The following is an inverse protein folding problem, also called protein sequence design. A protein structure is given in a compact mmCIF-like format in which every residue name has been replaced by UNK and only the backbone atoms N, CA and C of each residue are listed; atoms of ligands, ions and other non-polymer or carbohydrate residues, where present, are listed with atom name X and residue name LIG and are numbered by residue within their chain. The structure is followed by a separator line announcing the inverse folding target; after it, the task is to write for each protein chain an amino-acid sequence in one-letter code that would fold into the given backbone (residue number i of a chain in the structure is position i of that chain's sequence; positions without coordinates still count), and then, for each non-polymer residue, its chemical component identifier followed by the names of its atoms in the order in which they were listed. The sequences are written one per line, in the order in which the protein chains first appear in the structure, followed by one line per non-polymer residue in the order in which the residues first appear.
data_IF_357101775992
#
_entry.id   IF_357101775992
#
_cell.length_a   1.000
_cell.length_b   1.000
_cell.length_c   1.000
_cell.angle_alpha   90.00
_cell.angle_beta   90.00
_cell.angle_gamma   90.00
#
_symmetry.space_group_name_H-M   'P 1'
#
loop_
_entity.id
_entity.type
_entity.pdbx_description
1 polymer ?
#
# COMPACT_ATOMS: atom_id res chain seq x y z
N UNK A 1 -34.96 -37.39 33.05
CA UNK A 1 -33.77 -37.30 32.50
C UNK A 1 -33.49 -36.09 31.22
N UNK A 2 -33.61 -35.35 31.35
CA UNK A 2 -33.60 -34.39 29.73
C UNK A 2 -31.65 -33.93 29.23
N UNK A 3 -31.55 -34.86 28.39
CA UNK A 3 -29.98 -34.62 27.79
C UNK A 3 -30.14 -33.03 26.90
N UNK A 4 -29.35 -32.10 27.54
CA UNK A 4 -29.21 -31.04 26.70
C UNK A 4 -27.87 -31.00 25.84
N UNK A 5 -28.46 -31.22 24.16
CA UNK A 5 -27.61 -31.14 23.44
C UNK A 5 -26.76 -29.58 23.16
N UNK A 6 -25.58 -29.00 23.50
CA UNK A 6 -25.24 -27.85 23.56
C UNK A 6 -24.55 -28.13 22.29
N UNK A 7 -25.03 -27.87 21.06
CA UNK A 7 -24.33 -27.62 19.65
C UNK A 7 -23.11 -26.38 19.94
N UNK A 8 -22.05 -27.11 20.38
CA UNK A 8 -20.91 -25.75 20.11
C UNK A 8 -20.80 -25.68 18.73
N UNK A 9 -21.15 -24.33 18.25
CA UNK A 9 -20.86 -23.60 17.08
C UNK A 9 -19.76 -23.39 17.16
N UNK A 10 -19.17 -24.00 16.71
CA UNK A 10 -17.49 -23.83 16.37
C UNK A 10 -17.34 -22.38 15.41
N UNK A 11 -17.03 -21.54 15.63
CA UNK A 11 -17.04 -20.25 14.92
C UNK A 11 -14.79 -20.78 14.24
N UNK A 12 -15.56 -21.43 12.89
CA UNK A 12 -14.07 -21.05 12.19
C UNK A 12 -13.83 -20.02 12.13
N UNK A 13 -12.70 -19.85 12.98
CA UNK A 13 -11.83 -18.23 12.85
C UNK A 13 -11.02 -18.83 11.50
N UNK A 14 -11.88 -18.44 10.36
CA UNK A 14 -11.08 -17.56 9.32
C UNK A 14 -9.76 -16.58 9.69
N UNK A 15 -8.96 -16.97 9.51
CA UNK A 15 -7.81 -16.19 9.82
C UNK A 15 -7.74 -14.78 8.88
N UNK A 16 -7.67 -13.95 9.26
CA UNK A 16 -7.73 -12.82 8.08
C UNK A 16 -6.43 -12.55 7.00
N UNK A 17 -6.17 -13.01 6.11
CA UNK A 17 -5.15 -12.55 5.06
C UNK A 17 -4.26 -11.61 5.56
N UNK A 18 -3.57 -11.41 5.26
CA UNK A 18 -2.66 -10.12 5.59
C UNK A 18 -2.10 -9.80 4.29
N UNK A 19 -1.77 -8.53 3.80
CA UNK A 19 -1.22 -8.47 2.72
C UNK A 19 -0.35 -6.81 2.79
N UNK A 20 0.78 -6.86 2.43
CA UNK A 20 1.42 -5.81 2.55
C UNK A 20 0.76 -4.93 1.60
N UNK A 21 0.62 -3.55 1.61
CA UNK A 21 -0.06 -2.16 0.67
C UNK A 21 0.83 -2.45 -0.71
N UNK A 22 1.88 -2.43 -0.74
CA UNK A 22 2.82 -2.91 -1.68
C UNK A 22 3.22 -4.20 -1.99
N UNK A 23 3.54 -4.09 -3.29
CA UNK A 23 4.38 -5.65 -3.92
C UNK A 23 6.08 -5.14 -2.97
N UNK A 24 6.14 -6.34 -2.37
CA UNK A 24 8.04 -6.13 -1.96
C UNK A 24 8.76 -6.77 -3.14
N UNK A 25 9.98 -5.46 -3.96
CA UNK A 25 10.51 -5.61 -4.97
C UNK A 25 11.31 -7.18 -4.36
N UNK A 26 12.17 -7.94 -5.54
CA UNK A 26 12.53 -9.31 -4.87
C UNK A 26 13.63 -9.27 -5.95
N UNK A 27 14.91 -8.92 -5.03
CA UNK A 27 15.77 -8.89 -5.75
C UNK A 27 16.14 -9.94 -5.33
N UNK A 28 17.61 -10.71 -6.62
CA UNK A 28 18.25 -11.71 -6.72
C UNK A 28 19.41 -11.60 -6.24
N UNK A 29 19.88 -12.11 -4.49
CA UNK A 29 21.50 -12.49 -4.27
C UNK A 29 22.63 -12.74 -5.30
N UNK A 30 22.02 -13.95 -6.17
CA UNK A 30 22.84 -15.06 -7.00
C UNK A 30 22.61 -13.77 -8.76
N UNK A 31 22.70 -12.78 -8.95
CA UNK A 31 22.08 -12.44 -9.97
C UNK A 31 23.49 -11.71 -10.03
N UNK A 32 24.47 -12.63 -10.93
CA UNK A 32 25.58 -12.69 -11.62
C UNK A 32 25.90 -12.16 -13.32
N UNK A 33 24.76 -12.62 -14.02
CA UNK A 33 24.63 -12.37 -15.21
C UNK A 33 23.90 -11.15 -15.75
N UNK A 34 24.42 -10.23 -16.39
CA UNK A 34 23.36 -9.08 -16.70
C UNK A 34 24.48 -7.88 -16.34
N UNK A 35 24.05 -6.48 -17.50
CA UNK A 35 24.68 -5.68 -17.39
C UNK A 35 24.60 -4.73 -16.07
N UNK A 36 23.60 -4.68 -14.92
CA UNK A 36 23.88 -4.31 -14.00
C UNK A 36 24.03 -5.44 -12.62
N UNK A 37 24.57 -6.80 -13.11
CA UNK A 37 24.65 -7.31 -12.02
C UNK A 37 25.16 -7.39 -11.01
N UNK A 38 24.96 -7.33 -10.35
CA UNK A 38 25.77 -6.99 -8.73
C UNK A 38 26.26 -8.13 -7.80
N UNK A 39 25.93 -9.49 -7.79
CA UNK A 39 26.46 -10.89 -7.21
C UNK A 39 27.90 -10.93 -6.63
N UNK A 40 28.58 -10.76 -8.14
CA UNK A 40 30.13 -10.85 -8.09
C UNK A 40 30.29 -9.56 -7.05
N UNK A 41 29.92 -8.69 -6.44
CA UNK A 41 30.44 -7.58 -6.12
C UNK A 41 31.14 -7.89 -4.45
N UNK A 42 32.36 -7.28 -3.95
CA UNK A 42 32.46 -7.75 -2.83
C UNK A 42 32.07 -7.49 -1.71
N UNK A 43 31.15 -8.01 -0.92
CA UNK A 43 30.62 -7.74 0.20
C UNK A 43 31.06 -7.17 1.57
N UNK A 44 31.01 -6.08 2.11
CA UNK A 44 31.36 -5.63 3.39
C UNK A 44 32.78 -5.07 3.47
N UNK A 45 33.31 -4.70 4.69
CA UNK A 45 34.66 -4.36 4.32
C UNK A 45 35.78 -5.31 5.31
N UNK A 46 37.23 -5.31 4.94
CA UNK A 46 38.01 -5.02 5.68
C UNK A 46 38.10 -6.71 6.78
N UNK A 47 37.87 -7.58 6.39
CA UNK A 47 37.65 -9.33 6.43
C UNK A 47 36.71 -10.09 5.81
N UNK A 48 35.11 -9.13 5.33
CA UNK A 48 34.56 -10.00 5.05
C UNK A 48 34.95 -10.93 3.40
N UNK A 49 35.76 -12.28 3.52
CA UNK A 49 36.33 -12.53 1.92
C UNK A 49 34.81 -12.86 0.60
N UNK A 50 33.78 -12.61 1.15
CA UNK A 50 32.73 -13.06 0.08
C UNK A 50 32.02 -11.55 -0.64
N UNK A 51 31.39 -12.40 -1.80
CA UNK A 51 30.92 -11.90 -2.71
C UNK A 51 29.25 -11.45 -2.14
N UNK A 52 28.24 -11.01 -2.63
CA UNK A 52 27.07 -10.75 -2.55
C UNK A 52 26.36 -12.53 -3.05
N UNK A 53 26.82 -12.69 -3.81
CA UNK A 53 25.97 -14.16 -4.53
C UNK A 53 26.59 -15.16 -3.34
N UNK A 54 27.30 -15.31 -2.74
CA UNK A 54 27.51 -15.73 -1.46
C UNK A 54 27.12 -15.84 -0.09
N UNK A 55 26.98 -14.94 0.09
CA UNK A 55 26.41 -14.35 1.53
C UNK A 55 25.85 -12.78 1.59
N UNK A 56 25.26 -12.93 0.88
CA UNK A 56 24.69 -11.04 0.79
C UNK A 56 22.95 -11.13 0.46
N UNK A 57 22.78 -12.09 1.67
CA UNK A 57 21.16 -12.69 1.75
C UNK A 57 20.56 -11.41 2.60
N UNK A 58 21.17 -10.84 3.60
CA UNK A 58 21.16 -9.47 4.52
C UNK A 58 20.54 -8.18 3.80
N UNK A 59 21.88 -7.85 2.88
CA UNK A 59 22.06 -6.96 1.98
C UNK A 59 20.90 -7.15 0.75
N UNK A 60 20.51 -8.05 0.03
CA UNK A 60 19.39 -8.40 -0.83
C UNK A 60 18.27 -7.87 -0.11
N UNK A 61 18.17 -8.27 0.95
CA UNK A 61 16.74 -8.24 1.55
C UNK A 61 16.66 -6.67 1.89
N UNK A 62 17.43 -6.01 2.69
CA UNK A 62 17.50 -4.64 2.81
C UNK A 62 17.17 -3.87 1.73
N UNK A 63 18.09 -4.10 0.33
CA UNK A 63 17.52 -3.75 -0.91
C UNK A 63 16.09 -3.69 -1.11
N UNK A 64 15.74 -4.87 -1.03
CA UNK A 64 14.24 -4.83 -0.81
C UNK A 64 13.35 -4.29 -0.44
N UNK A 65 13.83 -3.39 0.94
CA UNK A 65 13.13 -2.71 1.99
C UNK A 65 13.43 -1.49 1.45
N UNK A 66 14.58 -1.51 1.27
CA UNK A 66 14.77 -0.02 0.42
C UNK A 66 13.60 0.35 -0.77
N UNK A 67 13.66 -0.36 -2.00
CA UNK A 67 12.87 -0.57 -3.03
C UNK A 67 11.40 -0.10 -2.38
N UNK A 68 11.02 -0.77 -1.32
CA UNK A 68 9.66 -0.57 -0.72
C UNK A 68 9.68 0.47 -0.44
N UNK A 69 10.25 0.88 0.47
CA UNK A 69 10.38 2.31 1.01
C UNK A 69 10.66 3.91 -0.58
N UNK A 70 10.87 2.92 -1.35
CA UNK A 70 11.50 4.09 -2.32
C UNK A 70 12.83 5.39 -1.86
N UNK A 71 13.73 4.38 -0.62
CA UNK A 71 15.04 5.28 -0.56
C UNK A 71 15.89 4.33 -1.51
N UNK A 72 16.17 5.84 -2.27
CA UNK A 72 17.29 5.62 -2.85
C UNK A 72 18.83 6.00 -2.52
N UNK A 73 19.93 5.50 -2.48
CA UNK A 73 21.11 5.74 -2.18
C UNK A 73 21.94 5.96 -2.99
N UNK A 74 22.64 6.81 -2.97
CA UNK A 74 23.85 6.89 -4.24
C UNK A 74 25.49 6.94 -3.32
N UNK A 75 26.08 6.48 -4.87
CA UNK A 75 27.67 6.18 -4.73
C UNK A 75 28.24 6.60 -5.31
N UNK A 76 29.98 7.01 -5.40
CA UNK A 76 30.72 7.14 -6.11
C UNK A 76 31.26 6.62 -6.95
N UNK A 77 31.35 6.94 -8.03
CA UNK A 77 32.09 5.92 -8.69
C UNK A 77 33.46 5.17 -8.30
N UNK A 78 34.21 5.94 -7.72
CA UNK A 78 35.38 5.61 -6.85
C UNK A 78 35.03 4.63 -5.81
N UNK A 79 33.96 4.39 -5.02
CA UNK A 79 33.20 3.35 -4.38
C UNK A 79 32.36 2.39 -5.19
N UNK A 80 32.12 2.37 -6.38
CA UNK A 80 31.09 1.44 -6.82
C UNK A 80 32.35 0.22 -7.38
N UNK A 81 31.28 -0.81 -6.81
CA UNK A 81 32.12 -2.34 -7.56
C UNK A 81 32.12 -2.36 -9.22
N UNK A 82 31.41 -1.85 -9.91
CA UNK A 82 31.20 -1.43 -10.95
C UNK A 82 31.72 -0.27 -11.61
N UNK A 83 32.54 0.54 -10.83
CA UNK A 83 33.06 1.66 -11.46
C UNK A 83 33.22 3.12 -11.97
N UNK A 84 31.07 3.15 -11.94
CA UNK A 84 30.34 3.92 -12.15
C UNK A 84 29.96 4.38 -11.29
N UNK A 85 29.42 5.64 -11.17
CA UNK A 85 28.73 6.26 -10.29
C UNK A 85 27.11 6.50 -10.13
N UNK A 86 26.18 5.48 -9.11
CA UNK A 86 25.94 5.03 -9.12
C UNK A 86 24.37 5.35 -8.63
N UNK A 87 23.06 5.44 -8.57
CA UNK A 87 21.81 5.99 -7.64
C UNK A 87 21.00 4.92 -7.65
N UNK A 88 20.36 4.35 -6.98
CA UNK A 88 19.59 3.48 -6.53
C UNK A 88 19.44 3.09 -5.55
N UNK A 89 18.57 1.69 -5.51
CA UNK A 89 18.51 0.54 -4.23
C UNK A 89 18.37 -0.87 -4.58
N UNK A 90 19.26 -1.24 -5.78
CA UNK A 90 19.56 -2.31 -6.14
C UNK A 90 21.15 -2.87 -4.77
N UNK A 91 20.74 -4.68 -4.97
CA UNK A 91 21.93 -4.83 -3.95
C UNK A 91 23.25 -4.82 -3.88
N UNK A 92 23.65 -4.60 -5.22
CA UNK A 92 25.21 -3.32 -5.57
C UNK A 92 25.30 -2.18 -5.02
N UNK A 93 24.37 -1.38 -5.28
CA UNK A 93 24.51 -0.34 -4.99
C UNK A 93 24.04 0.09 -3.54
N UNK A 94 23.29 -0.52 -2.73
CA UNK A 94 23.16 -0.42 -1.43
C UNK A 94 24.35 -1.39 -0.64
N UNK A 95 25.41 -2.26 -0.80
CA UNK A 95 26.17 -2.53 -0.22
C UNK A 95 27.44 -1.73 -0.37
N UNK A 96 27.45 -0.73 -1.56
CA UNK A 96 28.77 -0.13 -1.79
C UNK A 96 28.26 1.33 -0.87
N UNK A 97 27.33 1.47 -0.56
CA UNK A 97 26.75 2.23 0.09
C UNK A 97 27.17 2.13 1.60
N UNK A 98 26.68 1.06 1.87
CA UNK A 98 26.85 0.78 2.88
C UNK A 98 28.74 0.94 3.80
N UNK A 99 29.50 0.34 2.36
CA UNK A 99 30.96 0.50 2.60
C UNK A 99 31.67 1.43 2.62
N UNK A 100 31.37 2.62 1.64
CA UNK A 100 31.47 3.92 1.54
C UNK A 100 30.98 4.79 3.36
N UNK A 101 30.14 4.33 4.08
CA UNK A 101 29.18 5.28 5.32
C UNK A 101 30.12 4.11 6.39
N UNK A 102 30.20 3.41 6.50
CA UNK A 102 30.97 2.28 7.83
C UNK A 102 28.98 1.51 8.10
N UNK A 103 28.29 1.21 7.16
CA UNK A 103 27.38 0.72 7.62
C UNK A 103 27.61 -1.06 7.89
N UNK A 104 28.63 -1.51 7.62
CA UNK A 104 29.23 -2.87 8.23
C UNK A 104 29.83 -2.74 9.53
N UNK A 105 29.27 -3.74 10.47
CA UNK A 105 29.86 -3.72 11.98
C UNK A 105 31.42 -4.51 11.84
N UNK A 106 31.76 -4.57 13.00
CA UNK A 106 32.52 -5.63 12.81
C UNK A 106 32.34 -6.82 13.89
N UNK A 107 32.34 -7.89 12.79
CA UNK A 107 32.02 -9.01 12.59
C UNK A 107 32.55 -9.93 14.45
N UNK A 108 33.28 -9.58 15.21
CA UNK A 108 33.99 -9.79 16.28
C UNK A 108 33.15 -9.75 17.29
N UNK A 109 31.99 -9.00 17.33
CA UNK A 109 30.95 -9.41 18.44
C UNK A 109 29.65 -9.87 18.29
N UNK A 110 29.04 -10.13 16.89
CA UNK A 110 28.24 -11.17 16.40
C UNK A 110 29.00 -12.75 16.38
N UNK A 111 28.91 -13.39 17.05
CA UNK A 111 29.60 -14.32 16.88
C UNK A 111 28.96 -15.67 16.58
N UNK A 112 27.71 -15.73 15.65
CA UNK A 112 27.29 -15.74 14.41
C UNK A 112 26.49 -15.50 12.95
N UNK A 113 27.74 -14.23 12.36
CA UNK A 113 27.23 -13.69 11.42
C UNK A 113 28.41 -13.39 10.71
N UNK A 114 28.43 -13.63 9.54
CA UNK A 114 29.75 -13.18 8.30
C UNK A 114 29.07 -11.99 8.34
N UNK A 115 29.27 -10.68 8.10
CA UNK A 115 29.15 -9.23 8.01
C UNK A 115 27.81 -9.27 8.05
N UNK A 116 27.91 -8.24 9.57
CA UNK A 116 26.59 -7.72 9.70
C UNK A 116 26.24 -6.26 9.59
N UNK A 117 25.08 -5.71 9.68
CA UNK A 117 24.45 -4.65 9.41
C UNK A 117 24.76 -3.19 10.72
N UNK A 118 25.36 -2.27 10.78
CA UNK A 118 24.95 -2.11 11.72
C UNK A 118 23.48 -0.58 11.74
N UNK A 119 22.60 -1.58 12.41
CA UNK A 119 21.03 -0.80 12.31
C UNK A 119 21.31 1.03 12.25
N UNK A 120 21.80 1.17 13.00
CA UNK A 120 22.09 2.55 13.19
C UNK A 120 22.64 3.63 11.73
N UNK A 121 23.20 3.14 11.18
CA UNK A 121 23.67 3.52 10.25
C UNK A 121 23.05 3.17 8.65
N UNK A 122 21.85 2.55 8.80
CA UNK A 122 20.95 2.39 7.76
C UNK A 122 20.05 3.82 7.52
N UNK A 123 19.78 4.15 6.26
CA UNK A 123 19.16 5.17 5.90
C UNK A 123 18.19 5.92 6.91
N UNK A 124 18.37 7.19 7.14
CA UNK A 124 17.57 7.58 8.54
C UNK A 124 15.75 7.89 8.34
N UNK A 125 15.52 8.00 7.40
CA UNK A 125 14.09 7.61 6.43
C UNK A 125 13.59 5.96 7.09
N UNK A 126 14.73 5.45 7.91
CA UNK A 126 14.20 3.51 7.91
C UNK A 126 13.98 3.92 9.75
N UNK A 127 12.91 3.29 10.16
CA UNK A 127 12.89 2.99 12.14
C UNK A 127 12.95 1.28 12.27
N UNK A 128 14.17 1.41 13.14
CA UNK A 128 14.06 -0.19 13.02
C UNK A 128 13.70 -0.91 14.35
N UNK A 129 13.39 -1.93 14.64
CA UNK A 129 13.24 -2.74 15.90
C UNK A 129 13.14 -3.92 15.88
N UNK A 130 14.05 -4.69 16.37
CA UNK A 130 14.83 -5.83 16.70
C UNK A 130 14.00 -6.56 17.66
N UNK A 131 13.81 -7.97 17.13
CA UNK A 131 13.37 -8.96 18.34
C UNK A 131 13.93 -10.30 18.19
N UNK A 132 13.56 -11.43 19.06
CA UNK A 132 14.09 -12.70 19.27
C UNK A 132 13.03 -13.04 19.06
N UNK A 133 12.58 -14.01 18.31
CA UNK A 133 11.91 -15.61 18.33
C UNK A 133 12.50 -16.78 19.69
N UNK A 134 11.73 -16.39 20.18
CA UNK A 134 12.49 -17.88 21.48
C UNK A 134 11.65 -19.24 21.51
N UNK A 135 11.50 -19.84 20.33
CA UNK A 135 11.42 -20.86 19.71
C UNK A 135 12.29 -21.79 19.09
N UNK A 136 12.30 -22.61 19.28
CA UNK A 136 13.40 -23.94 18.50
C UNK A 136 12.18 -24.79 17.79
N UNK A 137 10.97 -24.07 17.64
CA UNK A 137 10.43 -24.89 16.20
C UNK A 137 9.30 -23.93 15.86
N UNK A 138 9.40 -23.34 14.53
CA UNK A 138 8.50 -22.21 14.01
C UNK A 138 8.79 -21.05 14.80
N UNK A 139 7.43 -20.30 14.61
CA UNK A 139 7.07 -18.76 15.61
C UNK A 139 6.61 -19.14 16.70
N UNK A 140 7.27 -18.62 17.79
CA UNK A 140 6.03 -19.01 19.39
C UNK A 140 5.26 -17.56 18.99
N UNK A 141 3.91 -17.76 19.30
CA UNK A 141 2.94 -17.06 19.92
C UNK A 141 2.82 -15.26 19.83
N UNK A 142 3.56 -15.08 20.61
CA UNK A 142 4.13 -13.57 20.92
C UNK A 142 5.04 -13.44 19.59
N UNK A 143 5.81 -13.61 19.25
CA UNK A 143 6.06 -13.01 17.78
C UNK A 143 5.32 -13.06 16.91
N UNK A 144 4.51 -13.88 16.49
CA UNK A 144 3.39 -14.52 15.56
C UNK A 144 2.75 -12.72 15.53
N UNK A 145 2.29 -12.05 16.87
CA UNK A 145 1.24 -10.98 17.12
C UNK A 145 2.27 -10.00 17.05
N UNK A 146 3.47 -9.83 17.01
CA UNK A 146 4.19 -8.48 16.45
C UNK A 146 4.62 -8.60 14.83
N UNK A 147 4.69 -9.70 14.45
CA UNK A 147 4.89 -9.56 12.68
C UNK A 147 3.10 -9.20 12.39
N UNK A 148 2.35 -10.15 12.71
CA UNK A 148 1.00 -9.70 12.58
C UNK A 148 0.96 -8.40 12.52
N UNK A 149 0.98 -7.56 14.03
CA UNK A 149 0.91 -6.33 13.79
C UNK A 149 1.81 -5.49 12.45
N UNK A 150 3.02 -5.69 12.55
CA UNK A 150 3.77 -5.00 11.65
C UNK A 150 3.29 -5.33 10.28
N UNK A 151 2.80 -6.36 9.82
CA UNK A 151 2.33 -6.64 8.68
C UNK A 151 0.86 -5.98 7.84
N UNK A 152 0.27 -5.87 8.94
CA UNK A 152 -0.59 -5.27 8.95
C UNK A 152 -0.75 -3.49 8.66
N UNK A 153 0.13 -2.65 9.56
CA UNK A 153 0.79 -1.56 9.30
C UNK A 153 1.27 -1.20 8.16
N UNK A 154 1.81 -2.56 7.71
CA UNK A 154 2.53 -1.85 6.31
C UNK A 154 3.71 -1.72 6.09
N UNK A 155 4.71 -2.14 7.35
CA UNK A 155 5.51 -2.14 8.18
C UNK A 155 6.05 -3.75 7.51
N UNK A 156 7.39 -3.48 6.93
CA UNK A 156 8.28 -4.72 6.25
C UNK A 156 8.73 -5.82 7.76
N UNK A 157 8.88 -7.30 7.23
CA UNK A 157 9.38 -7.62 8.96
C UNK A 157 10.81 -8.64 7.89
N UNK A 158 12.04 -8.09 8.14
CA UNK A 158 12.80 -9.02 7.71
C UNK A 158 13.73 -10.24 8.32
N UNK A 159 13.23 -11.71 8.29
CA UNK A 159 13.88 -12.58 9.27
C UNK A 159 14.97 -13.38 9.10
N UNK A 160 16.00 -13.17 10.22
CA UNK A 160 16.94 -14.20 9.89
C UNK A 160 16.30 -15.98 10.50
N UNK A 161 16.39 -16.74 8.98
CA UNK A 161 16.23 -18.12 9.54
C UNK A 161 17.34 -19.32 9.44
N UNK A 162 17.01 -20.14 9.64
CA UNK A 162 17.69 -21.23 9.75
C UNK A 162 16.62 -22.37 9.05
N UNK A 163 17.27 -23.83 8.08
CA UNK A 163 16.54 -24.84 8.09
C UNK A 163 17.56 -25.80 8.53
N UNK A 164 16.69 -26.93 9.31
CA UNK A 164 17.46 -27.61 9.76
C UNK A 164 18.25 -27.46 11.44
N UNK A 165 18.94 -28.49 11.86
CA UNK A 165 19.84 -28.05 12.55
C UNK A 165 21.32 -27.40 12.64
N UNK A 166 21.61 -27.34 11.51
CA UNK A 166 22.89 -26.21 11.10
C UNK A 166 22.22 -25.72 9.41
N UNK A 167 23.03 -24.37 9.42
CA UNK A 167 22.98 -23.72 8.43
C UNK A 167 23.34 -24.16 6.79
N UNK A 168 24.46 -25.12 7.33
CA UNK A 168 24.89 -25.95 5.97
C UNK A 168 25.92 -26.95 6.26
N UNK A 169 26.03 -27.77 5.77
CA UNK A 169 26.80 -29.20 5.92
C UNK A 169 28.29 -29.14 6.25
N UNK A 170 28.22 -28.47 7.08
CA UNK A 170 29.93 -28.36 7.40
C UNK A 170 29.93 -27.17 8.36
N UNK A 171 29.00 -26.36 8.54
CA UNK A 171 28.60 -25.17 9.62
C UNK A 171 28.57 -25.70 10.99
N UNK A 172 28.85 -25.11 11.81
CA UNK A 172 28.75 -24.73 13.33
C UNK A 172 27.23 -23.99 13.50
N UNK A 173 26.93 -23.15 12.53
CA UNK A 173 26.37 -22.05 12.98
C UNK A 173 25.02 -22.87 12.81
N UNK A 174 23.96 -22.30 13.51
CA UNK A 174 22.62 -23.08 14.17
C UNK A 174 21.29 -22.28 13.55
N UNK A 175 21.76 -20.95 13.67
CA UNK A 175 21.15 -19.90 13.54
C UNK A 175 21.04 -18.90 12.27
N UNK A 176 20.22 -18.49 11.90
CA UNK A 176 20.36 -16.88 10.93
C UNK A 176 21.38 -17.16 9.63
N UNK A 177 21.24 -18.76 9.40
CA UNK A 177 21.75 -19.13 8.21
C UNK A 177 21.44 -18.59 6.71
N UNK A 178 20.00 -17.48 6.79
CA UNK A 178 19.58 -17.20 5.46
C UNK A 178 18.40 -15.76 6.39
N UNK A 179 18.31 -14.66 4.81
CA UNK A 179 17.31 -13.88 5.57
C UNK A 179 16.64 -13.65 4.43
N UNK A 180 15.01 -13.51 4.99
CA UNK A 180 13.77 -13.59 4.00
C UNK A 180 13.18 -12.67 4.50
N UNK A 181 12.27 -11.79 3.34
CA UNK A 181 11.39 -10.62 3.60
C UNK A 181 9.89 -11.88 3.89
N UNK A 182 8.97 -11.34 4.97
CA UNK A 182 7.79 -11.52 5.24
C UNK A 182 6.87 -10.18 4.50
N UNK A 183 5.58 -11.26 3.72
CA UNK A 183 5.29 -9.86 2.96
C UNK A 183 3.95 -9.97 3.43
N UNK A 184 3.06 -10.62 4.11
CA UNK A 184 2.23 -11.39 4.09
C UNK A 184 1.69 -12.36 5.04
N UNK A 185 0.27 -12.61 5.36
CA UNK A 185 0.10 -13.91 5.79
C UNK A 185 -1.22 -14.91 5.35
N UNK A 186 -1.54 -15.61 4.65
CA UNK A 186 -2.43 -16.66 3.61
C UNK A 186 -2.67 -18.01 4.15
N UNK A 187 -4.03 -17.89 4.78
CA UNK A 187 -4.26 -19.05 5.37
C UNK A 187 -3.32 -19.76 6.51
N UNK A 188 -3.21 -19.11 7.03
CA UNK A 188 -2.41 -19.01 8.37
C UNK A 188 -0.68 -18.91 8.24
N UNK A 189 -0.28 -19.06 6.81
CA UNK A 189 1.12 -19.50 6.09
C UNK A 189 1.67 -18.25 6.05
N UNK A 190 3.13 -17.59 6.57
CA UNK A 190 3.66 -16.63 5.97
C UNK A 190 3.90 -16.45 4.72
N UNK A 191 3.77 -15.56 3.56
CA UNK A 191 4.48 -15.37 2.10
C UNK A 191 6.03 -14.52 2.42
N UNK A 192 6.66 -15.17 1.90
CA UNK A 192 7.84 -14.06 2.17
C UNK A 192 8.75 -14.23 0.71
N UNK A 193 9.64 -12.79 0.36
CA UNK A 193 10.56 -13.02 -0.71
C UNK A 193 11.78 -13.84 0.28
N UNK A 194 12.06 -14.71 -1.33
CA UNK A 194 13.47 -14.87 -0.71
C UNK A 194 14.62 -14.47 -1.55
N UNK A 195 15.48 -14.05 -0.93
CA UNK A 195 16.60 -13.31 -1.75
C UNK A 195 17.27 -14.38 -2.84
N UNK A 196 17.22 -15.50 -2.52
CA UNK A 196 18.18 -16.99 -3.33
C UNK A 196 17.50 -17.22 -4.50
N UNK A 197 17.55 -16.51 -5.80
CA UNK A 197 17.22 -17.78 -6.64
C UNK A 197 18.29 -18.18 -7.51
N UNK A 198 18.77 -19.38 -8.18
CA UNK A 198 20.01 -20.17 -7.85
C UNK A 198 20.14 -20.03 -9.79
N UNK A 199 19.29 -18.94 -10.44
CA UNK A 199 19.25 -18.34 -11.52
C UNK A 199 20.38 -16.94 -11.68
N UNK A 200 21.54 -17.29 -12.27
CA UNK A 200 22.50 -16.11 -12.27
C UNK A 200 21.95 -15.46 -13.40
N UNK A 201 21.05 -15.65 -14.07
CA UNK A 201 20.34 -14.72 -14.82
C UNK A 201 19.21 -13.72 -14.95
N UNK A 202 18.80 -14.00 -13.90
CA UNK A 202 17.64 -13.69 -13.21
C UNK A 202 18.09 -12.93 -12.36
N UNK A 203 17.36 -10.81 -12.32
CA UNK A 203 17.16 -10.12 -11.07
C UNK A 203 16.90 -10.51 -10.17
N UNK A 204 15.98 -11.38 -10.05
CA UNK A 204 14.48 -11.85 -9.25
C UNK A 204 14.54 -12.76 -8.36
N UNK A 205 14.86 -12.61 -6.74
CA UNK A 205 14.33 -13.35 -5.74
C UNK A 205 13.24 -14.28 -5.86
N UNK A 206 13.11 -15.39 -5.01
CA UNK A 206 11.83 -16.07 -5.48
C UNK A 206 10.63 -15.85 -4.43
N UNK A 207 9.01 -16.04 -4.84
CA UNK A 207 8.07 -15.48 -3.97
C UNK A 207 7.61 -16.86 -3.53
N UNK A 208 7.25 -17.19 -2.15
CA UNK A 208 7.41 -18.59 -2.37
C UNK A 208 6.48 -18.25 -0.34
N UNK A 209 6.85 -19.41 0.49
CA UNK A 209 6.21 -19.18 1.97
C UNK A 209 7.34 -19.54 2.83
N UNK A 210 7.16 -19.46 4.23
CA UNK A 210 7.71 -19.84 4.96
C UNK A 210 8.21 -21.43 5.27
N UNK A 211 7.15 -22.00 5.09
CA UNK A 211 7.69 -23.71 4.58
C UNK A 211 8.23 -24.24 3.30
N UNK A 212 7.95 -23.24 2.42
CA UNK A 212 8.36 -23.85 1.10
C UNK A 212 9.39 -22.45 0.67
N UNK A 213 10.67 -22.53 1.65
CA UNK A 213 11.70 -21.57 1.23
C UNK A 213 12.70 -22.30 0.60
N UNK A 214 13.11 -21.76 -0.44
CA UNK A 214 13.89 -22.43 -1.06
C UNK A 214 15.47 -23.36 -0.71
N UNK A 215 15.59 -23.30 0.40
CA UNK A 215 16.31 -24.62 1.12
C UNK A 215 15.39 -25.40 2.18
N UNK A 216 14.11 -25.00 2.10
CA UNK A 216 13.64 -26.45 2.79
C UNK A 216 12.07 -25.60 3.40
N UNK A 217 11.60 -25.90 4.38
CA UNK A 217 11.16 -25.14 6.07
C UNK A 217 11.85 -24.39 7.18
N UNK A 218 11.32 -23.15 6.98
CA UNK A 218 12.48 -21.95 7.93
C UNK A 218 11.66 -21.88 9.33
N UNK A 219 12.96 -22.05 10.00
CA UNK A 219 12.58 -21.35 11.14
C UNK A 219 12.79 -20.21 11.30
N UNK A 220 12.31 -19.08 12.19
CA UNK A 220 12.64 -17.62 12.81
C UNK A 220 13.34 -17.60 13.69
N UNK A 221 14.98 -17.10 13.54
CA UNK A 221 15.39 -17.06 14.69
C UNK A 221 15.18 -15.58 15.58
N UNK A 222 15.50 -14.61 14.73
CA UNK A 222 15.25 -13.07 15.00
C UNK A 222 15.04 -12.78 13.64
N UNK A 223 14.41 -11.64 14.16
CA UNK A 223 13.34 -10.49 12.97
C UNK A 223 13.71 -9.26 12.99
N UNK A 224 14.03 -8.25 12.16
CA UNK A 224 13.76 -6.81 12.12
C UNK A 224 12.60 -5.85 11.49
N UNK A 225 11.32 -5.55 12.39
CA UNK A 225 10.03 -4.98 11.52
C UNK A 225 10.74 -3.75 11.39
N UNK A 226 11.00 -3.38 10.13
CA UNK A 226 11.39 -1.74 9.42
C UNK A 226 10.24 -1.28 9.35
N UNK A 227 10.39 -0.29 9.80
CA UNK A 227 9.49 0.97 9.33
C UNK A 227 9.91 2.14 8.73
N UNK A 228 9.38 2.48 7.94
CA UNK A 228 9.68 3.65 6.93
C UNK A 228 8.12 4.45 6.53
N UNK A 229 8.61 5.87 5.82
CA UNK A 229 7.73 6.66 5.16
C UNK A 229 7.60 5.58 3.60
N UNK A 230 6.59 4.69 3.74
CA UNK A 230 5.84 4.22 2.61
C UNK A 230 6.10 5.30 1.29
N UNK A 231 6.58 5.11 -0.03
CA UNK A 231 5.94 5.65 -0.53
C UNK A 231 4.48 5.81 -1.28
N UNK A 232 3.72 4.89 -0.53
CA UNK A 232 2.33 5.77 -0.52
C UNK A 232 2.10 6.53 0.95
N UNK A 233 1.97 7.53 0.91
CA UNK A 233 1.14 8.36 -0.25
C UNK A 233 1.72 9.15 -1.22
N UNK A 234 1.09 8.67 -2.75
CA UNK A 234 0.86 9.50 -3.80
C UNK A 234 0.00 10.14 -2.98
N UNK A 235 -0.36 11.34 -2.40
CA UNK A 235 -1.33 11.97 -1.29
C UNK A 235 -2.36 12.11 -2.75
N UNK A 236 -3.36 11.15 -2.94
CA UNK A 236 -4.62 11.05 -4.05
C UNK A 236 -5.45 11.90 -3.50
N UNK A 237 -5.62 13.10 -3.33
CA UNK A 237 -6.57 13.47 -3.04
C UNK A 237 -7.45 13.75 -4.19
N UNK A 238 -9.37 13.43 -3.35
CA UNK A 238 -10.17 13.16 -3.89
C UNK A 238 -11.24 13.82 -2.83
N UNK A 239 -11.71 14.94 -3.76
CA UNK A 239 -13.13 16.02 -3.16
C UNK A 239 -14.16 16.24 -4.36
N UNK A 240 -15.38 16.45 -3.27
CA UNK A 240 -16.18 16.54 -4.14
C UNK A 240 -16.22 18.25 -3.93
N UNK A 241 -16.33 18.96 -4.98
CA UNK A 241 -16.64 20.49 -5.20
C UNK A 241 -17.49 21.47 -3.94
N UNK A 242 -18.24 20.47 -3.43
CA UNK A 242 -18.86 21.23 -2.23
C UNK A 242 -18.75 20.62 -1.02
N UNK A 243 -18.01 20.18 -0.40
CA UNK A 243 -17.42 19.17 0.18
C UNK A 243 -18.72 18.64 1.06
N UNK A 244 -20.02 18.08 0.41
CA UNK A 244 -21.16 17.71 1.10
C UNK A 244 -21.04 16.18 1.38
N UNK A 245 -21.22 16.08 2.62
CA UNK A 245 -22.02 14.44 2.29
C UNK A 245 -22.83 13.96 2.14
N UNK A 246 -24.09 15.29 1.66
CA UNK A 246 -25.29 15.10 0.82
C UNK A 246 -25.59 15.84 -0.21
N UNK A 247 -26.64 15.13 -1.04
CA UNK A 247 -26.80 15.77 -2.33
C UNK A 247 -28.29 15.86 -2.10
N UNK A 248 -28.62 16.78 -2.85
CA UNK A 248 -30.34 16.93 -3.54
C UNK A 248 -30.14 16.68 -5.07
N UNK A 249 -31.25 15.99 -5.12
CA UNK A 249 -31.97 15.72 -6.83
C UNK A 249 -31.66 16.69 -7.21
N UNK A 250 -30.96 16.81 -8.45
CA UNK A 250 -30.60 19.00 -9.01
C UNK A 250 -29.34 18.73 -8.97
N UNK A 251 -28.89 18.93 -8.00
CA UNK A 251 -27.43 19.47 -7.50
C UNK A 251 -26.24 18.62 -8.37
N UNK A 252 -24.97 19.19 -8.57
CA UNK A 252 -24.28 18.67 -8.99
C UNK A 252 -23.32 17.63 -7.55
N UNK A 253 -22.59 16.76 -8.55
CA UNK A 253 -21.68 16.04 -7.88
C UNK A 253 -20.01 16.18 -8.71
N UNK A 254 -19.27 16.64 -8.23
CA UNK A 254 -18.02 16.67 -9.16
C UNK A 254 -17.36 15.67 -8.27
N UNK A 255 -16.28 14.78 -8.79
CA UNK A 255 -15.02 14.32 -8.39
C UNK A 255 -13.93 15.03 -8.86
N UNK A 256 -13.04 15.08 -8.57
CA UNK A 256 -11.54 15.48 -8.86
C UNK A 256 -10.50 14.27 -8.10
N UNK A 257 -9.63 14.95 -8.95
CA UNK A 257 -8.30 13.63 -8.21
C UNK A 257 -6.60 14.38 -8.79
N UNK A 258 -6.34 14.29 -7.82
CA UNK A 258 -4.45 14.75 -8.00
C UNK A 258 -3.57 14.09 -7.14
N UNK A 259 -2.55 13.85 -7.73
CA UNK A 259 -1.19 12.52 -7.12
C UNK A 259 -0.13 13.63 -7.13
N UNK A 260 -0.01 14.76 -6.13
CA UNK A 260 1.09 15.09 -5.69
C UNK A 260 2.16 15.15 -5.95
N UNK A 261 3.64 15.36 -6.38
CA UNK A 261 4.91 14.75 -6.48
C UNK A 261 5.15 13.57 -7.59
N UNK A 262 3.99 13.22 -8.75
CA UNK A 262 4.05 12.29 -9.28
C UNK A 262 4.85 12.93 -10.61
N UNK A 263 6.04 11.96 -11.43
CA UNK A 263 6.49 12.64 -12.79
C UNK A 263 6.07 11.44 -13.70
N UNK A 264 5.69 10.05 -13.38
CA UNK A 264 5.15 9.25 -14.14
C UNK A 264 3.79 9.04 -14.54
N UNK A 265 3.82 8.10 -15.50
CA UNK A 265 2.24 7.77 -15.64
C UNK A 265 1.67 6.98 -15.69
N UNK A 266 0.35 7.14 -14.83
CA UNK A 266 -0.71 6.33 -13.85
C UNK A 266 -1.85 6.54 -14.68
N UNK A 267 -2.14 4.80 -14.31
CA UNK A 267 -3.51 3.94 -14.62
C UNK A 267 -4.22 4.33 -13.44
N UNK A 268 -5.54 5.35 -13.30
CA UNK A 268 -6.15 5.22 -12.33
C UNK A 268 -7.51 4.30 -12.45
N UNK A 269 -8.52 4.01 -11.60
CA UNK A 269 -8.96 3.00 -11.58
C UNK A 269 -10.12 3.43 -10.29
N UNK A 270 -11.32 3.50 -10.63
CA UNK A 270 -12.53 3.15 -9.62
C UNK A 270 -13.54 2.46 -9.70
N UNK A 271 -13.51 1.50 -8.58
CA UNK A 271 -14.68 1.00 -7.82
C UNK A 271 -15.77 1.72 -7.23
N UNK A 272 -17.11 1.36 -7.85
CA UNK A 272 -18.16 2.11 -7.25
C UNK A 272 -18.93 1.12 -6.49
N UNK A 273 -19.50 1.35 -5.14
CA UNK A 273 -21.01 0.59 -4.58
C UNK A 273 -22.26 1.60 -4.74
N UNK A 274 -23.06 1.09 -5.62
CA UNK A 274 -24.54 2.01 -5.64
C UNK A 274 -25.27 1.86 -4.32
N UNK A 275 -26.26 2.59 -4.39
CA UNK A 275 -27.85 2.41 -3.47
C UNK A 275 -28.01 1.03 -3.29
N UNK A 276 -28.18 0.53 -4.60
CA UNK A 276 -28.50 -0.68 -4.90
C UNK A 276 -27.38 -1.68 -4.07
N UNK A 277 -26.43 -1.59 -3.51
CA UNK A 277 -25.58 -2.32 -2.76
C UNK A 277 -24.21 -3.08 -4.57
N UNK A 278 -25.06 -3.17 -5.33
CA UNK A 278 -24.06 -3.56 -6.66
C UNK A 278 -22.76 -2.90 -6.72
N UNK A 279 -22.04 -3.58 -6.39
CA UNK A 279 -20.33 -2.92 -7.25
C UNK A 279 -19.92 -3.58 -8.57
N UNK A 280 -19.29 -2.24 -9.37
CA UNK A 280 -18.84 -2.03 -10.52
C UNK A 280 -17.60 -1.22 -10.47
N UNK A 281 -17.29 -1.44 -11.99
CA UNK A 281 -16.31 -0.07 -12.09
C UNK A 281 -16.57 0.65 -12.81
N UNK A 282 -16.25 2.22 -13.05
CA UNK A 282 -16.22 3.00 -13.50
C UNK A 282 -15.43 3.29 -14.96
N UNK A 283 -15.55 3.54 -15.86
CA UNK A 283 -14.84 4.07 -17.39
C UNK A 283 -15.40 4.72 -17.97
N UNK A 284 -14.14 5.84 -18.54
CA UNK A 284 -15.07 6.79 -19.37
C UNK A 284 -14.62 6.74 -20.77
N UNK A 285 -15.00 7.12 -21.92
CA UNK A 285 -15.10 7.10 -22.73
C UNK A 285 -14.30 8.02 -23.64
N UNK A 286 -13.09 8.29 -23.33
CA UNK A 286 -11.70 9.10 -23.34
C UNK A 286 -11.46 9.48 -22.21
N UNK A 287 -10.30 11.15 -22.51
CA UNK A 287 -9.79 11.18 -21.65
C UNK A 287 -10.19 12.82 -20.97
N UNK A 288 -11.56 13.34 -21.68
CA UNK A 288 -12.42 14.50 -21.18
C UNK A 288 -13.40 14.25 -19.92
N UNK A 289 -13.68 15.12 -19.14
CA UNK A 289 -14.80 14.96 -18.29
C UNK A 289 -15.85 14.25 -18.39
N UNK A 290 -16.63 13.48 -17.52
CA UNK A 290 -18.19 12.91 -18.01
C UNK A 290 -19.00 12.26 -17.31
N UNK A 291 -19.86 11.71 -17.71
CA UNK A 291 -20.79 10.81 -17.05
C UNK A 291 -20.24 9.36 -17.61
N UNK A 292 -19.69 8.64 -16.57
CA UNK A 292 -19.21 7.22 -16.63
C UNK A 292 -19.68 6.20 -16.62
N UNK A 293 -19.29 5.02 -17.77
CA UNK A 293 -19.97 3.99 -18.06
C UNK A 293 -19.54 3.09 -16.93
N UNK A 294 -20.49 2.10 -16.21
CA UNK A 294 -20.42 1.36 -15.32
C UNK A 294 -20.04 -0.18 -16.23
N UNK A 295 -18.79 -0.99 -15.29
CA UNK A 295 -18.73 -2.41 -16.14
C UNK A 295 -18.32 -3.19 -15.10
N UNK A 296 -18.96 -4.64 -15.00
CA UNK A 296 -18.75 -5.34 -14.30
C UNK A 296 -17.39 -5.91 -14.06
N UNK A 297 -16.56 -5.93 -14.85
CA UNK A 297 -15.47 -6.55 -14.95
C UNK A 297 -14.41 -5.13 -15.02
N UNK A 298 -13.17 -5.77 -13.70
CA UNK A 298 -12.00 -4.50 -13.68
C UNK A 298 -11.54 -3.72 -15.14
N UNK A 299 -11.59 -2.21 -15.45
CA UNK A 299 -11.26 -1.50 -15.79
C UNK A 299 -10.95 -0.38 -15.20
N UNK A 300 -9.78 0.00 -16.42
CA UNK A 300 -9.45 1.24 -15.51
C UNK A 300 -10.29 2.28 -15.88
N UNK A 301 -10.22 3.67 -15.53
CA UNK A 301 -11.01 4.36 -15.16
C UNK A 301 -10.55 5.93 -16.70
N UNK A 302 -9.48 5.67 -17.47
CA UNK A 302 -9.12 5.80 -18.62
C UNK A 302 -8.62 4.84 -19.37
N UNK A 303 -8.93 5.36 -20.68
CA UNK A 303 -8.14 3.76 -21.85
C UNK A 303 -6.57 4.03 -21.80
N UNK A 304 -5.79 5.13 -21.48
CA UNK A 304 -4.60 5.28 -21.74
C UNK A 304 -3.66 5.92 -20.39
N UNK A 305 -2.75 4.88 -19.66
CA UNK A 305 -1.93 5.96 -18.73
C UNK A 305 -1.73 7.48 -18.74
N UNK A 306 -1.56 7.85 -17.51
CA UNK A 306 -1.38 9.44 -17.86
C UNK A 306 -0.78 10.18 -16.40
N UNK A 307 0.03 11.58 -16.70
CA UNK A 307 0.64 12.06 -15.42
C UNK A 307 -0.74 12.36 -14.41
N UNK A 308 -0.54 12.57 -13.23
CA UNK A 308 -1.75 12.95 -12.36
C UNK A 308 -1.12 14.59 -11.73
N UNK A 309 -0.26 14.97 -12.16
CA UNK A 309 0.58 16.28 -11.74
C UNK A 309 -0.67 17.52 -10.78
N UNK A 310 -1.22 17.62 -12.01
CA UNK A 310 -2.44 18.67 -11.56
C UNK A 310 -3.63 18.32 -10.88
N UNK A 311 -4.79 18.76 -10.68
CA UNK A 311 -6.32 18.80 -10.66
C UNK A 311 -7.04 18.06 -11.67
N UNK A 312 -7.35 17.21 -11.68
CA UNK A 312 -8.05 16.02 -12.93
C UNK A 312 -9.99 15.90 -12.30
N UNK A 313 -10.33 16.71 -13.05
CA UNK A 313 -11.87 16.59 -12.94
C UNK A 313 -12.36 15.25 -14.19
N UNK A 314 -12.96 13.79 -13.20
CA UNK A 314 -13.21 13.09 -14.07
C UNK A 314 -14.60 12.85 -14.07
N UNK A 315 -15.06 13.25 -12.93
CA UNK A 315 -16.99 12.79 -12.82
C UNK A 315 -17.63 14.44 -12.61
N UNK A 316 -18.19 15.17 -13.48
CA UNK A 316 -19.20 15.63 -13.29
C UNK A 316 -20.47 15.53 -13.30
N UNK A 317 -21.50 15.32 -13.05
CA UNK A 317 -22.93 14.79 -13.06
C UNK A 317 -23.76 15.49 -12.41
N UNK A 318 -25.38 16.24 -12.50
CA UNK A 318 -26.30 16.35 -12.11
C UNK A 318 -26.97 15.28 -11.00
N UNK A 319 -27.24 14.91 -10.06
CA UNK A 319 -27.95 14.10 -9.65
C UNK A 319 -29.41 13.90 -9.89
N UNK A 320 -29.53 12.85 -10.39
CA UNK A 320 -31.19 12.37 -10.81
C UNK A 320 -31.95 11.43 -9.73
N UNK A 321 -33.24 11.26 -9.60
CA UNK A 321 -34.14 10.30 -8.98
C UNK A 321 -33.41 8.88 -9.19
N UNK A 322 -32.79 8.77 -10.08
CA UNK A 322 -32.03 7.39 -10.19
C UNK A 322 -30.81 7.34 -9.39
N UNK A 323 -30.44 8.24 -8.74
CA UNK A 323 -29.14 8.66 -8.07
C UNK A 323 -29.23 8.22 -6.66
N UNK A 324 -30.39 8.27 -6.53
CA UNK A 324 -30.62 8.50 -5.00
C UNK A 324 -30.58 7.13 -4.00
N UNK A 325 -30.01 8.02 -2.79
CA UNK A 325 -29.08 6.88 -1.98
C UNK A 325 -27.31 6.79 -1.73
N UNK A 326 -27.14 6.00 -0.92
CA UNK A 326 -25.38 6.26 -0.74
C UNK A 326 -24.55 5.37 -1.34
N UNK A 327 -23.91 6.41 -1.87
CA UNK A 327 -22.69 5.99 -3.13
C UNK A 327 -21.08 6.04 -2.16
N UNK A 328 -20.66 4.96 -2.66
CA UNK A 328 -19.47 4.64 -1.66
C UNK A 328 -18.32 4.54 -3.15
N UNK A 329 -17.48 5.42 -3.64
CA UNK A 329 -16.14 5.18 -4.71
C UNK A 329 -14.71 4.94 -3.66
N UNK A 330 -14.36 4.04 -4.47
CA UNK A 330 -12.56 3.35 -3.98
C UNK A 330 -12.23 3.73 -4.92
N UNK A 331 -11.32 4.66 -5.22
CA UNK A 331 -10.48 5.34 -6.27
C UNK A 331 -8.77 4.64 -5.98
N UNK A 332 -8.26 4.38 -6.91
CA UNK A 332 -6.62 4.53 -6.64
C UNK A 332 -5.87 4.73 -7.86
N UNK A 333 -4.44 4.46 -8.03
CA UNK A 333 -4.15 4.89 -8.83
C UNK A 333 -2.90 3.40 -9.07
N UNK A 334 -2.55 2.88 -10.26
CA UNK A 334 -1.08 2.14 -10.32
C UNK A 334 -0.30 3.00 -11.41
N UNK A 335 0.94 2.26 -11.33
CA UNK A 335 1.67 2.35 -11.99
C UNK A 335 1.47 1.56 -13.71
N UNK A 336 2.59 2.73 -14.92
CA UNK A 336 2.01 1.88 -16.09
C UNK A 336 2.76 0.69 -16.54
N UNK A 337 3.94 1.02 -15.89
CA UNK A 337 4.92 -0.21 -16.46
C UNK A 337 5.17 -1.11 -15.31
N UNK A 338 4.20 -0.95 -13.92
CA UNK A 338 3.85 -2.22 -13.20
C UNK A 338 2.77 -2.30 -12.82
N UNK A 339 1.90 -3.37 -13.79
CA UNK A 339 0.29 -3.08 -13.72
C UNK A 339 -0.05 -4.25 -12.11
N UNK A 340 -0.85 -3.51 -10.94
CA UNK A 340 -1.41 -4.41 -10.25
C UNK A 340 -0.75 -3.77 -8.88
N UNK A 341 0.24 -2.83 -9.36
CA UNK A 341 0.88 -2.14 -7.67
C UNK A 341 -0.27 -0.87 -7.34
N UNK A 342 0.15 -1.14 -6.28
CA UNK A 342 -1.40 0.29 -6.33
C UNK A 342 -0.77 1.58 -5.72
N UNK A 343 -0.34 2.33 -5.25
CA UNK A 343 0.45 3.56 -5.39
C UNK A 343 -0.22 4.83 -4.20
N UNK A 344 -1.94 4.92 -4.78
CA UNK A 344 -1.99 5.69 -4.02
C UNK A 344 -3.92 5.05 -3.62
N UNK A 345 -4.74 5.29 -2.72
CA UNK A 345 -5.90 4.61 -2.47
C UNK A 345 -6.45 5.48 -1.85
N UNK A 346 -8.15 6.09 -2.12
CA UNK A 346 -9.09 6.71 -1.03
C UNK A 346 -10.41 6.26 -1.64
N UNK A 347 -11.12 6.20 -0.23
CA UNK A 347 -12.91 6.15 -0.23
C UNK A 347 -13.19 7.68 -0.31
N UNK A 348 -14.17 7.78 -0.50
CA UNK A 348 -15.15 8.50 -0.90
C UNK A 348 -16.28 8.35 -0.68
N UNK A 349 -17.31 8.57 0.30
CA UNK A 349 -19.00 8.17 0.27
C UNK A 349 -19.86 9.73 -0.07
N UNK A 350 -20.73 9.68 -0.09
CA UNK A 350 -21.49 10.66 -0.45
C UNK A 350 -23.36 10.07 -0.52
N UNK A 351 -24.01 10.96 0.27
CA UNK A 351 -25.52 10.36 0.20
C UNK A 351 -26.27 11.31 -0.74
N UNK A 352 -27.48 10.65 -1.84
CA UNK A 352 -28.18 11.34 -2.92
C UNK A 352 -29.45 11.40 -2.29
N UNK A 353 -30.06 12.53 -1.52
CA UNK A 353 -31.59 12.75 -1.10
C UNK A 353 -32.15 13.36 -2.27
N UNK A 354 -33.94 12.95 -2.31
CA UNK A 354 -35.24 13.89 -2.78
C UNK A 354 -34.63 15.42 -3.16
N UNK A 355 -35.41 15.58 -4.24
CA UNK A 355 -35.42 17.10 -4.14
C UNK A 355 -36.03 17.56 -2.73
N UNK A 356 -35.69 19.08 -2.24
CA UNK A 356 -36.54 19.39 -1.32
C UNK A 356 -37.83 19.84 -2.47
N UNK A 357 -39.42 19.38 -1.83
CA UNK A 357 -40.17 19.73 -2.41
C UNK A 357 -40.50 21.07 -1.83
N UNK A 358 -40.50 22.21 -2.32
CA UNK A 358 -41.23 23.57 -1.65
C UNK A 358 -42.47 23.37 -1.56
N UNK A 359 -43.05 23.20 -0.44
CA UNK A 359 -44.29 22.77 -0.34
C UNK A 359 -44.62 24.67 -0.93
N UNK A 360 -45.45 24.15 -1.94
CA UNK A 360 -46.56 25.36 -2.71
C UNK A 360 -47.87 25.77 -2.09
N UNK A 361 -47.73 24.89 -0.95
CA UNK A 361 -48.90 24.99 0.59
C UNK A 361 -48.15 26.28 1.02
N UNK A 362 -47.07 26.75 1.21
CA UNK A 362 -46.11 27.44 1.68
C UNK A 362 -46.11 29.07 1.56
N UNK A 363 -45.90 28.85 -0.31
CA UNK A 363 -46.05 30.12 -1.03
C UNK A 363 -47.79 30.23 -1.26
N UNK A 364 -48.36 29.34 -1.52
CA UNK A 364 -49.47 30.13 -1.69
C UNK A 364 -50.30 30.74 -0.55
N UNK A 365 -49.80 30.43 0.71
CA UNK A 365 -50.66 30.85 2.21
C UNK A 365 -50.21 32.37 2.15
N UNK A 366 -48.44 32.19 2.07
CA UNK A 366 -48.42 33.44 1.65
C UNK A 366 -48.48 34.83 0.89
N UNK A 367 -48.92 34.46 -0.46
CA UNK A 367 -50.02 34.76 -1.30
C UNK A 367 -51.34 35.23 -1.02
N UNK A 368 -52.01 34.34 -0.17
CA UNK A 368 -53.11 34.89 0.36
C UNK A 368 -53.16 35.52 1.60
N UNK A 369 -52.66 35.52 1.91
CA UNK A 369 -51.96 36.59 3.13
C UNK A 369 -51.64 37.81 2.94
N UNK A 370 -50.91 38.05 1.76
CA UNK A 370 -50.76 39.04 1.20
C UNK A 370 -52.01 39.54 0.55
N UNK A 371 -52.49 39.58 -0.52
CA UNK A 371 -54.03 39.55 -0.98
C UNK A 371 -55.03 40.34 0.14
N UNK A 372 -55.10 39.18 1.09
CA UNK A 372 -55.67 39.63 2.20
C UNK A 372 -55.26 40.64 3.46
N UNK A 373 -54.04 41.30 3.33
CA UNK A 373 -53.82 42.62 3.95
C UNK A 373 -53.85 43.78 3.08
N UNK A 374 -54.14 43.44 1.78
CA UNK A 374 -54.02 44.68 0.78
C UNK A 374 -55.57 44.95 0.75
N UNK A 375 -56.12 43.75 0.55
CA UNK A 375 -57.33 44.11 0.75
C UNK A 375 -57.88 44.67 2.41
N UNK A 376 -57.64 44.68 2.95
CA UNK A 376 -57.82 45.17 4.65
C UNK A 376 -57.10 46.43 4.79
N UNK A 377 -56.13 47.03 4.09
CA UNK A 377 -55.65 48.21 4.03
C UNK A 377 -56.60 48.82 3.00
N UNK A 378 -56.89 48.81 1.68
CA UNK A 378 -57.64 49.35 1.04
C UNK A 378 -59.15 49.35 1.60
N UNK A 379 -59.59 48.59 2.09
CA UNK A 379 -60.58 48.73 2.83
C UNK A 379 -60.51 49.46 4.14
N UNK A 380 -59.46 49.46 4.98
CA UNK A 380 -59.58 50.88 6.30
C UNK A 380 -59.27 52.08 5.37
N UNK A 381 -58.89 52.19 3.94
CA UNK A 381 -58.89 53.15 3.18
C UNK A 381 -60.00 54.04 2.86
N UNK A 382 -60.94 52.58 2.53
CA UNK A 382 -61.91 53.47 1.71
C UNK A 382 -63.02 53.86 3.11
N UNK A 383 -63.10 53.33 4.19
CA UNK A 383 -63.70 53.70 5.54
C UNK A 383 -63.27 54.83 6.31
N UNK A 384 -61.92 55.15 5.88
CA UNK A 384 -61.66 56.79 6.24
C UNK A 384 -61.91 57.75 5.43
N UNK A 385 -62.22 57.81 3.93
CA UNK A 385 -63.11 58.80 3.66
C UNK A 385 -64.10 58.91 3.50
N UNK A 386 -64.77 57.73 3.99
CA UNK A 386 -66.21 57.85 4.12
C UNK A 386 -66.95 58.53 5.53
N UNK A 387 -65.80 59.30 6.49
CA UNK A 387 -66.48 59.60 7.78
C UNK A 387 -66.28 61.09 8.11
N UNK A 388 -65.97 61.91 6.49
CA UNK A 388 -66.08 63.43 6.82
C UNK A 388 -67.49 63.68 6.33
#
# INVERSE_FOLDING_TARGET
MSLFFVVSMGLLSFGQDIQLPRVVPAFNQAYTEGEDAWGNCILGTGGCPDEICTTGCLVTAFSSVLAYYDIAVSVSASRSCSGEARTGMDPGIFNDWLRETGGYGQCSQDLQGNCCLIWGQLPAELEISTHVNRSEVGINPVSAVVIDHALRQGYLVVAGVHWGAFCNGGSTQSEDCHWVILTGKRDGVYTIVDPFNPDPASPFGVRTTLEAGVHGNYIIDRFVVVAGKSASDIALKIGTANDGASYQVGNRIVLTMTAPGTSYALVPYARVTKPTGQVVYATLDGATSGTPRYVASRKSLVSEPRPLNSEWMWFNKAATESDIGRWTWEIWVERADEPGTKLGRQTISYEVVPAKTVSSVGAAIVGILLVAAIAVVTFISVLGEGLE
#
